data_IF_109821071067
#
_entry.id   IF_109821071067
#
_cell.length_a   1.000
_cell.length_b   1.000
_cell.length_c   1.000
_cell.angle_alpha   90.00
_cell.angle_beta   90.00
_cell.angle_gamma   90.00
#
_symmetry.space_group_name_H-M   'P 1'
#
loop_
_entity.id
_entity.type
_entity.pdbx_description
1 polymer ?
#
# COMPACT_ATOMS: atom_id res chain seq x y z
N UNK A 1 -7.34 -30.51 7.13
CA UNK A 1 -7.46 -29.87 8.08
C UNK A 1 -8.14 -28.82 8.38
N UNK A 2 -9.24 -28.14 8.96
CA UNK A 2 -10.04 -27.35 9.00
C UNK A 2 -8.44 -26.31 9.15
N UNK A 3 -8.83 -25.25 7.99
CA UNK A 3 -7.84 -24.74 8.59
C UNK A 3 -8.69 -23.06 9.51
N UNK A 4 -8.31 -23.40 11.11
CA UNK A 4 -8.98 -22.70 11.63
C UNK A 4 -7.87 -21.55 12.05
N UNK A 5 -7.08 -20.90 11.13
CA UNK A 5 -6.46 -19.88 11.23
C UNK A 5 -6.81 -18.69 10.53
N UNK A 6 -6.96 -17.57 11.10
CA UNK A 6 -8.07 -16.23 10.66
C UNK A 6 -7.33 -15.93 9.59
N UNK A 7 -8.16 -15.36 8.55
CA UNK A 7 -7.70 -13.93 7.79
C UNK A 7 -7.53 -13.44 7.85
N UNK A 8 -6.38 -12.42 7.55
CA UNK A 8 -6.56 -11.15 7.76
C UNK A 8 -7.42 -10.79 6.37
N UNK A 9 -8.08 -9.69 6.16
CA UNK A 9 -8.39 -9.16 4.97
C UNK A 9 -8.16 -7.66 5.25
N UNK A 10 -7.47 -6.83 4.54
CA UNK A 10 -7.03 -5.77 4.30
C UNK A 10 -8.31 -5.10 2.82
N UNK A 11 -8.45 -3.98 2.95
CA UNK A 11 -8.90 -2.95 1.84
C UNK A 11 -8.42 -2.06 1.66
N UNK A 12 -7.98 -2.00 0.32
CA UNK A 12 -7.64 -0.59 -0.08
C UNK A 12 -8.75 0.28 -1.04
N UNK A 13 -9.11 1.35 -0.28
CA UNK A 13 -11.04 1.62 -0.54
C UNK A 13 -10.78 2.52 -1.65
N UNK A 14 -9.66 3.02 -2.12
CA UNK A 14 -9.73 4.38 -3.21
C UNK A 14 -8.14 3.96 -4.25
N UNK A 15 -7.13 4.30 -3.99
CA UNK A 15 -6.03 5.04 -4.76
C UNK A 15 -6.23 5.88 -5.15
N UNK A 16 -5.88 5.91 -6.74
CA UNK A 16 -6.37 7.36 -7.74
C UNK A 16 -7.08 7.07 -8.42
N UNK A 17 -7.98 6.22 -8.01
CA UNK A 17 -9.12 5.95 -9.24
C UNK A 17 -10.04 7.12 -8.55
N UNK A 18 -10.30 7.73 -10.25
CA UNK A 18 -11.36 8.31 -10.33
C UNK A 18 -12.52 8.58 -10.30
N UNK A 19 -13.31 9.47 -9.72
CA UNK A 19 -14.99 9.00 -9.59
C UNK A 19 -15.74 8.42 -11.19
N UNK A 20 -14.73 9.32 -12.23
CA UNK A 20 -15.45 8.83 -13.76
C UNK A 20 -15.57 7.52 -14.11
N UNK A 21 -14.36 6.89 -13.46
CA UNK A 21 -13.78 4.83 -13.61
C UNK A 21 -14.88 4.37 -12.49
N UNK A 22 -15.04 5.28 -11.34
CA UNK A 22 -16.00 4.28 -10.68
C UNK A 22 -16.97 5.68 -10.03
N UNK A 23 -17.70 5.45 -9.69
CA UNK A 23 -18.45 6.85 -8.37
C UNK A 23 -19.11 6.71 -7.28
N UNK A 24 -18.31 4.96 -6.72
CA UNK A 24 -18.52 4.22 -5.88
C UNK A 24 -17.19 4.76 -4.80
N UNK A 25 -16.13 4.99 -5.26
CA UNK A 25 -14.60 5.16 -4.78
C UNK A 25 -14.73 6.77 -4.11
N UNK A 26 -14.86 6.27 -2.71
CA UNK A 26 -14.80 7.53 -1.85
C UNK A 26 -13.23 8.59 -1.67
N UNK A 27 -13.54 9.77 -1.84
CA UNK A 27 -12.54 10.85 -2.23
C UNK A 27 -12.45 12.30 -1.13
N UNK A 28 -13.66 12.35 -0.71
CA UNK A 28 -13.85 13.38 0.56
C UNK A 28 -13.86 12.46 1.47
N UNK A 29 -13.10 13.18 3.04
CA UNK A 29 -13.25 12.40 4.39
C UNK A 29 -13.78 11.95 5.06
N UNK A 30 -15.51 12.76 4.72
CA UNK A 30 -16.55 12.17 4.91
C UNK A 30 -17.30 10.54 4.44
N UNK A 31 -16.53 10.78 2.51
CA UNK A 31 -16.92 9.14 1.76
C UNK A 31 -16.06 7.83 2.59
N UNK A 32 -14.41 8.70 2.53
CA UNK A 32 -13.50 7.73 3.13
C UNK A 32 -14.12 6.97 4.67
N UNK A 33 -14.65 7.79 5.11
CA UNK A 33 -14.83 7.29 6.59
C UNK A 33 -16.08 6.85 6.89
N UNK A 34 -17.01 7.00 5.94
CA UNK A 34 -18.32 6.30 5.84
C UNK A 34 -17.57 4.64 5.11
N UNK A 35 -17.09 4.86 3.85
CA UNK A 35 -16.73 3.50 3.30
C UNK A 35 -15.69 2.34 4.04
N UNK A 36 -14.67 3.15 4.82
CA UNK A 36 -13.67 2.48 5.58
C UNK A 36 -14.36 2.11 6.64
N UNK A 37 -15.24 2.47 7.52
CA UNK A 37 -16.37 1.60 8.52
C UNK A 37 -16.99 0.94 8.00
N UNK A 38 -17.95 0.90 6.61
CA UNK A 38 -18.95 -0.12 6.11
C UNK A 38 -18.08 -1.62 5.91
N UNK A 39 -16.37 -1.32 5.19
CA UNK A 39 -15.83 -2.42 5.26
C UNK A 39 -14.94 -3.23 6.47
N UNK A 40 -15.01 -1.91 7.47
CA UNK A 40 -14.73 -2.55 9.21
C UNK A 40 -15.87 -3.52 10.01
N UNK A 41 -17.38 -3.08 9.27
CA UNK A 41 -18.17 -3.47 9.49
C UNK A 41 -18.67 -4.82 8.94
N UNK A 42 -18.13 -5.05 7.52
CA UNK A 42 -17.74 -6.00 6.86
C UNK A 42 -17.41 -7.43 6.74
N UNK A 43 -15.82 -7.07 7.82
CA UNK A 43 -15.25 -7.73 8.57
C UNK A 43 -13.74 -7.08 7.72
N UNK A 44 -13.47 -6.57 7.54
CA UNK A 44 -12.08 -5.68 7.22
C UNK A 44 -11.21 -5.52 8.63
N UNK A 45 -10.04 -6.37 8.83
CA UNK A 45 -9.44 -5.81 9.59
C UNK A 45 -8.36 -4.29 9.97
N UNK A 46 -7.82 -4.36 8.20
CA UNK A 46 -7.20 -3.60 8.03
C UNK A 46 -7.52 -2.45 6.88
N UNK A 47 -7.59 -0.98 6.95
CA UNK A 47 -8.20 -0.42 6.30
C UNK A 47 -7.00 0.42 5.35
N UNK A 48 -6.79 0.60 3.97
CA UNK A 48 -5.58 1.31 3.42
C UNK A 48 -6.65 2.64 2.83
N UNK A 49 -5.58 3.21 2.74
CA UNK A 49 -6.96 4.92 1.98
C UNK A 49 -5.65 5.51 1.59
N UNK A 50 -5.95 6.79 0.66
CA UNK A 50 -5.29 7.88 0.30
C UNK A 50 -6.03 8.89 0.40
N UNK A 51 -5.44 10.06 0.78
CA UNK A 51 -6.15 11.29 1.43
C UNK A 51 -6.70 12.06 -0.17
N UNK A 52 -7.94 12.71 0.05
CA UNK A 52 -8.08 13.82 -1.05
C UNK A 52 -7.43 14.55 -1.87
N UNK A 53 -6.08 15.23 -0.86
CA UNK A 53 -4.57 15.42 -1.71
C UNK A 53 -3.18 15.22 -1.19
N UNK A 54 -2.78 14.37 -2.26
CA UNK A 54 -1.88 13.64 -1.87
C UNK A 54 -0.66 14.34 -2.16
N UNK A 55 -0.28 15.70 -2.15
CA UNK A 55 0.68 16.90 -2.33
C UNK A 55 0.67 17.83 -1.15
N UNK A 56 0.32 17.30 -0.17
CA UNK A 56 0.14 17.65 1.07
C UNK A 56 0.83 16.71 1.74
N UNK A 57 1.55 17.64 3.18
CA UNK A 57 2.63 17.05 3.61
C UNK A 57 2.23 17.23 5.24
N UNK A 58 2.99 16.47 5.87
CA UNK A 58 3.48 16.40 7.18
C UNK A 58 2.19 17.12 8.44
N UNK A 59 2.00 18.23 8.92
CA UNK A 59 0.27 18.30 9.65
C UNK A 59 -0.59 18.17 8.99
N UNK A 60 -0.66 18.87 7.77
CA UNK A 60 -1.78 19.32 7.22
C UNK A 60 -2.34 18.17 6.46
N UNK A 61 -1.35 17.39 6.38
CA UNK A 61 -1.59 15.95 5.47
C UNK A 61 -2.33 14.96 6.79
N UNK A 62 -1.75 14.94 8.00
CA UNK A 62 -1.76 14.01 8.73
C UNK A 62 -3.55 14.67 9.56
N UNK A 63 -3.81 16.09 9.18
CA UNK A 63 -5.33 16.60 9.57
C UNK A 63 -6.06 15.67 8.75
N UNK A 64 -5.87 15.57 7.34
CA UNK A 64 -7.01 14.56 6.21
C UNK A 64 -7.51 13.74 6.77
N UNK A 65 -6.15 12.39 6.88
CA UNK A 65 -6.42 11.41 7.02
C UNK A 65 -7.05 11.34 8.31
N UNK A 66 -6.68 11.83 9.57
CA UNK A 66 -7.51 12.04 10.82
C UNK A 66 -9.14 12.11 10.90
N UNK A 67 -9.26 13.22 9.96
CA UNK A 67 -10.67 13.65 9.57
C UNK A 67 -11.63 12.20 8.96
N UNK A 68 -11.00 12.00 7.92
CA UNK A 68 -11.39 10.53 6.96
C UNK A 68 -11.10 9.18 7.94
N UNK A 69 -10.17 9.38 8.66
CA UNK A 69 -10.16 8.10 10.09
C UNK A 69 -11.48 7.81 10.86
N UNK A 70 -11.99 9.51 11.39
CA UNK A 70 -12.95 9.59 12.88
C UNK A 70 -13.71 8.78 12.54
N UNK A 71 -14.98 8.36 11.71
CA UNK A 71 -15.69 7.56 12.05
C UNK A 71 -15.45 6.20 12.24
N UNK A 72 -14.28 5.63 11.66
CA UNK A 72 -14.17 4.41 11.94
C UNK A 72 -13.36 4.26 13.32
N UNK A 73 -12.19 5.03 13.88
CA UNK A 73 -12.02 5.52 15.30
C UNK A 73 -12.87 5.64 15.87
N UNK A 74 -13.93 5.90 15.90
CA UNK A 74 -14.74 6.09 16.79
C UNK A 74 -15.58 4.93 17.20
N UNK A 75 -15.85 3.99 16.21
CA UNK A 75 -16.42 3.26 16.27
C UNK A 75 -16.06 1.85 16.36
N UNK A 76 -15.01 1.77 15.64
CA UNK A 76 -13.92 0.24 15.58
C UNK A 76 -12.25 1.02 16.15
N UNK A 77 -12.16 1.32 17.53
CA UNK A 77 -10.71 1.27 17.67
C UNK A 77 -9.79 0.35 17.69
N UNK A 78 -10.29 -1.20 17.49
CA UNK A 78 -9.46 -1.47 16.95
C UNK A 78 -8.59 -2.00 15.83
N UNK A 79 -9.60 -1.22 15.26
CA UNK A 79 -9.16 -1.19 13.21
C UNK A 79 -7.98 -0.70 13.01
N UNK A 80 -7.08 -1.35 12.01
CA UNK A 80 -5.98 -1.11 11.54
C UNK A 80 -5.62 -0.21 10.53
N UNK A 81 -5.44 1.40 10.53
CA UNK A 81 -5.46 2.06 9.91
C UNK A 81 -4.54 2.51 9.34
N UNK A 82 -4.31 2.44 7.72
CA UNK A 82 -2.62 3.15 7.23
C UNK A 82 -2.90 4.13 5.94
N UNK A 83 -2.37 5.36 5.99
CA UNK A 83 -2.08 6.28 4.72
C UNK A 83 -1.86 5.53 4.31
N UNK A 84 -1.45 6.22 2.58
CA UNK A 84 0.03 6.11 1.70
C UNK A 84 0.67 7.19 1.86
N UNK A 85 2.03 7.16 1.61
CA UNK A 85 2.66 7.82 1.44
C UNK A 85 2.48 9.34 0.54
N UNK A 86 2.55 10.29 0.89
CA UNK A 86 2.39 11.39 0.51
C UNK A 86 3.41 11.82 -0.78
N UNK A 87 3.00 12.56 -1.83
CA UNK A 87 3.88 12.97 -3.06
C UNK A 87 4.62 14.40 -2.88
N UNK A 88 6.45 14.37 -2.72
CA UNK A 88 6.70 15.38 -2.32
C UNK A 88 8.12 14.34 -3.23
N UNK A 89 9.08 16.08 -3.04
CA UNK A 89 10.70 15.37 -3.66
C UNK A 89 11.54 15.24 -2.72
N UNK A 90 11.49 15.20 -1.20
CA UNK A 90 12.57 14.76 -0.36
C UNK A 90 11.38 13.97 0.56
N UNK A 91 12.65 12.76 1.09
CA UNK A 91 11.92 11.46 1.55
C UNK A 91 11.73 11.50 2.94
N UNK A 92 12.07 12.76 3.46
CA UNK A 92 11.49 13.17 4.90
C UNK A 92 9.91 13.87 4.91
N UNK A 93 9.93 14.57 4.04
CA UNK A 93 8.68 15.18 3.74
C UNK A 93 7.18 14.01 3.39
N UNK A 94 7.63 12.92 1.99
CA UNK A 94 7.00 12.10 2.36
C UNK A 94 6.57 11.17 3.23
N UNK A 95 7.09 10.95 4.65
CA UNK A 95 6.86 10.29 5.44
C UNK A 95 6.03 11.65 6.88
N UNK A 96 6.33 12.74 6.73
CA UNK A 96 6.38 13.98 7.97
C UNK A 96 5.01 13.35 7.80
N UNK A 97 3.72 12.76 7.75
CA UNK A 97 2.26 12.75 8.20
C UNK A 97 2.44 11.83 9.42
N UNK A 98 3.62 10.37 9.01
CA UNK A 98 3.11 9.59 10.05
C UNK A 98 3.34 9.89 11.09
N UNK A 99 4.44 10.69 12.04
CA UNK A 99 4.44 10.79 13.47
C UNK A 99 3.14 11.36 14.32
N UNK A 100 2.40 12.44 13.54
CA UNK A 100 1.68 12.94 13.81
C UNK A 100 0.18 12.05 13.93
N UNK A 101 -0.27 11.14 12.66
CA UNK A 101 -1.15 9.99 12.99
C UNK A 101 -0.44 9.12 14.02
N UNK A 102 0.78 8.80 14.08
CA UNK A 102 0.75 8.07 15.74
C UNK A 102 0.51 8.45 16.74
N UNK A 103 0.94 9.54 17.25
CA UNK A 103 0.97 10.40 17.83
C UNK A 103 -0.92 10.59 18.47
N UNK A 104 -1.94 10.64 17.42
CA UNK A 104 -3.05 10.65 17.63
C UNK A 104 -3.97 9.33 17.75
N UNK A 105 -2.89 8.31 17.51
CA UNK A 105 -3.70 6.65 17.01
C UNK A 105 -4.62 6.71 15.65
N UNK A 106 -4.17 6.98 14.69
CA UNK A 106 -4.57 7.72 13.85
C UNK A 106 -3.98 6.35 12.91
N UNK A 107 -3.00 5.95 13.23
CA UNK A 107 -2.18 5.25 11.97
C UNK A 107 -1.56 3.99 13.02
N UNK A 108 -1.46 2.62 12.61
CA UNK A 108 -0.85 1.24 13.24
C UNK A 108 -0.09 0.85 12.19
N UNK A 109 0.15 1.23 11.06
CA UNK A 109 0.85 0.70 9.83
C UNK A 109 1.32 1.68 8.50
N UNK A 110 1.83 1.60 7.93
CA UNK A 110 2.39 2.65 6.74
C UNK A 110 2.74 1.63 5.23
N UNK A 111 2.52 2.42 4.52
CA UNK A 111 2.84 1.96 3.10
C UNK A 111 4.28 1.82 3.08
N UNK A 112 4.92 0.82 2.41
CA UNK A 112 6.20 1.24 1.58
C UNK A 112 6.53 0.01 0.38
N UNK A 113 7.25 0.40 -0.82
CA UNK A 113 7.36 -0.11 -1.56
C UNK A 113 8.52 -0.63 -1.72
N UNK A 114 8.60 -1.83 -1.55
CA UNK A 114 10.64 -2.32 -1.49
C UNK A 114 11.17 -2.75 -2.83
N UNK A 115 11.01 -1.60 -3.62
CA UNK A 115 11.61 -1.91 -4.81
C UNK A 115 11.14 -0.84 -5.80
N UNK A 116 11.63 -0.49 -6.97
CA UNK A 116 11.81 -0.01 -8.49
C UNK A 116 10.86 -0.60 -9.77
N UNK A 117 10.02 -0.02 -10.17
CA UNK A 117 9.68 -0.40 -11.35
C UNK A 117 9.34 0.15 -12.35
N UNK A 118 8.77 0.08 -13.65
CA UNK A 118 8.46 0.57 -14.77
C UNK A 118 7.03 0.50 -15.03
N UNK A 119 6.50 1.71 -14.92
CA UNK A 119 4.77 1.58 -14.86
C UNK A 119 4.79 2.47 -16.45
N UNK A 120 3.69 2.03 -17.31
CA UNK A 120 2.76 2.52 -18.16
C UNK A 120 1.27 2.58 -18.32
N UNK A 121 1.34 3.24 -19.56
CA UNK A 121 -0.21 3.29 -19.83
C UNK A 121 -0.22 2.52 -21.45
N UNK A 122 -0.34 1.47 -21.36
CA UNK A 122 -0.06 1.06 -22.78
C UNK A 122 -1.36 1.32 -24.22
N UNK A 123 -0.96 1.44 -25.27
CA UNK A 123 -1.84 1.75 -26.17
C UNK A 123 -2.33 0.62 -27.15
N UNK A 124 -3.73 1.01 -27.91
CA UNK A 124 -4.41 -0.12 -28.00
C UNK A 124 -3.73 -1.42 -28.96
N UNK A 125 -1.82 -1.46 -29.28
CA UNK A 125 -1.66 -2.34 -29.93
C UNK A 125 -0.91 -3.14 -28.57
N UNK A 126 -0.93 -2.49 -27.38
CA UNK A 126 -0.09 -3.30 -25.85
C UNK A 126 0.96 -2.70 -25.45
N UNK A 127 1.86 -1.57 -26.67
CA UNK A 127 3.10 -1.54 -26.26
C UNK A 127 3.00 0.04 -25.04
N UNK A 128 3.63 -0.05 -24.67
CA UNK A 128 3.35 1.27 -23.40
C UNK A 128 3.77 2.51 -24.37
N UNK A 129 3.27 3.66 -24.19
CA UNK A 129 2.62 4.55 -25.05
C UNK A 129 3.08 6.06 -23.77
N UNK A 130 2.97 5.57 -22.64
CA UNK A 130 3.34 6.94 -21.50
C UNK A 130 3.60 6.12 -20.86
N UNK A 131 5.14 6.50 -20.22
CA UNK A 131 5.71 5.87 -19.01
C UNK A 131 6.30 6.26 -17.84
N UNK A 132 6.78 5.88 -16.30
CA UNK A 132 7.31 6.42 -15.59
C UNK A 132 8.36 5.83 -15.16
N UNK A 133 9.30 5.21 -14.22
CA UNK A 133 9.86 5.00 -13.55
C UNK A 133 9.48 5.09 -12.13
N UNK A 134 8.63 3.91 -11.58
CA UNK A 134 8.28 4.18 -10.07
C UNK A 134 9.93 3.85 -9.39
N UNK A 135 10.68 4.93 -8.93
CA UNK A 135 11.91 4.81 -8.28
C UNK A 135 12.12 4.90 -6.43
N UNK A 136 11.57 3.31 -6.13
CA UNK A 136 12.60 3.46 -4.55
C UNK A 136 13.80 2.83 -4.79
N UNK A 137 14.75 3.43 -4.28
CA UNK A 137 16.70 3.21 -4.17
C UNK A 137 16.16 2.31 -2.66
N UNK A 138 17.31 1.46 -2.66
CA UNK A 138 17.46 1.07 -1.10
C UNK A 138 17.54 1.78 0.20
N UNK A 139 18.20 3.12 -0.36
CA UNK A 139 18.23 4.07 0.85
C UNK A 139 17.01 4.56 1.25
N UNK A 140 16.27 5.22 0.18
CA UNK A 140 14.76 5.26 0.51
C UNK A 140 13.96 4.06 1.49
N UNK A 141 14.18 2.90 0.80
CA UNK A 141 13.59 1.47 1.06
C UNK A 141 14.00 1.70 2.94
N UNK A 142 15.55 1.60 3.29
CA UNK A 142 15.77 1.83 4.46
C UNK A 142 15.34 2.63 5.22
N UNK A 143 15.50 3.91 4.85
CA UNK A 143 14.97 4.86 5.62
C UNK A 143 13.44 5.06 6.03
N UNK A 144 12.35 4.51 4.75
CA UNK A 144 11.08 4.10 5.28
C UNK A 144 10.75 3.07 7.14
N UNK A 145 11.83 1.82 6.30
CA UNK A 145 11.86 1.05 8.15
C UNK A 145 12.21 1.70 9.03
N UNK A 146 13.34 2.31 8.91
CA UNK A 146 13.76 3.09 10.41
C UNK A 146 12.91 3.77 10.82
N UNK A 147 11.99 4.51 10.43
CA UNK A 147 10.98 5.58 10.72
C UNK A 147 9.72 4.61 11.30
N UNK A 148 9.31 3.77 10.41
CA UNK A 148 8.50 2.61 10.55
C UNK A 148 8.98 1.92 12.06
N UNK A 149 10.33 1.47 12.43
CA UNK A 149 10.57 0.96 13.54
C UNK A 149 10.39 1.78 14.52
N UNK A 150 10.81 3.56 14.48
CA UNK A 150 11.27 4.24 15.20
C UNK A 150 9.55 4.54 16.20
N UNK A 151 9.13 4.92 15.18
CA UNK A 151 7.28 5.37 15.34
C UNK A 151 6.17 3.79 15.72
N UNK A 152 6.90 2.54 15.96
CA UNK A 152 6.19 1.12 15.99
C UNK A 152 5.47 0.55 14.97
N UNK A 153 5.06 1.62 13.83
CA UNK A 153 4.22 1.27 12.63
C UNK A 153 4.83 -0.49 12.01
N UNK A 154 4.07 -1.39 11.87
CA UNK A 154 3.76 -2.80 10.64
C UNK A 154 4.14 -1.47 9.44
N UNK A 155 5.03 -2.13 8.43
CA UNK A 155 5.26 -1.82 6.94
C UNK A 155 4.20 -3.08 6.17
N UNK A 156 3.28 -1.76 5.50
CA UNK A 156 2.10 -3.14 4.42
C UNK A 156 3.29 -2.60 3.22
N UNK A 157 3.69 -3.76 2.71
CA UNK A 157 4.31 -3.61 1.48
C UNK A 157 3.62 -4.22 0.52
N UNK A 158 3.88 -3.27 -0.66
CA UNK A 158 2.94 -3.91 -2.33
C UNK A 158 4.63 -4.30 -2.85
N UNK A 159 4.01 -5.61 -3.41
CA UNK A 159 5.27 -6.06 -4.23
C UNK A 159 4.68 -5.96 -5.91
N UNK A 160 4.78 -5.12 -6.44
CA UNK A 160 4.88 -5.08 -7.60
C UNK A 160 5.62 -6.61 -8.97
N UNK A 161 6.77 -6.48 -8.07
CA UNK A 161 7.34 -7.15 -8.75
C UNK A 161 8.28 -7.86 -7.98
N UNK A 162 8.55 -9.14 -8.44
CA UNK A 162 9.55 -10.22 -7.94
C UNK A 162 10.97 -10.20 -6.93
N UNK A 163 11.32 -8.87 -7.97
CA UNK A 163 12.88 -8.51 -7.34
C UNK A 163 12.34 -7.50 -6.14
N UNK A 164 11.37 -6.82 -5.61
CA UNK A 164 10.85 -6.33 -4.78
C UNK A 164 11.24 -7.33 -3.50
N UNK A 165 11.21 -8.78 -3.54
CA UNK A 165 11.48 -9.81 -2.30
C UNK A 165 12.81 -9.41 -1.67
N UNK A 166 13.38 -9.13 -2.60
CA UNK A 166 15.45 -8.75 -2.31
C UNK A 166 15.47 -7.80 -1.14
N UNK A 167 14.70 -6.89 -1.26
CA UNK A 167 14.82 -5.95 -0.08
C UNK A 167 14.16 -6.67 1.59
N UNK A 168 12.91 -7.12 1.26
CA UNK A 168 12.58 -7.60 2.32
C UNK A 168 12.88 -8.70 3.00
N UNK A 169 13.57 -9.86 2.20
CA UNK A 169 14.46 -10.96 2.92
C UNK A 169 15.70 -10.34 3.42
N UNK A 170 15.72 -8.88 3.10
CA UNK A 170 17.47 -8.53 3.50
C UNK A 170 17.25 -7.76 4.76
N UNK A 171 16.11 -7.07 4.83
CA UNK A 171 15.95 -6.40 6.10
C UNK A 171 15.52 -7.66 6.84
N UNK A 172 14.57 -8.61 6.42
CA UNK A 172 14.21 -9.47 7.60
C UNK A 172 15.23 -10.84 7.85
N UNK A 173 16.01 -11.03 6.98
CA UNK A 173 17.38 -11.79 7.43
C UNK A 173 18.26 -10.94 8.86
N UNK A 174 18.43 -9.77 8.67
CA UNK A 174 19.14 -8.96 9.51
C UNK A 174 18.27 -8.40 10.75
N UNK A 175 17.09 -9.06 10.70
CA UNK A 175 16.39 -8.14 11.79
C UNK A 175 15.71 -7.65 12.11
N UNK A 176 15.71 -6.17 10.73
CA UNK A 176 15.38 -5.21 10.54
C UNK A 176 13.92 -5.18 10.24
N UNK A 177 13.21 -5.63 9.99
CA UNK A 177 12.02 -5.77 9.37
C UNK A 177 10.86 -5.08 10.39
N UNK A 178 10.36 -4.18 10.26
CA UNK A 178 9.58 -4.02 11.50
C UNK A 178 8.33 -4.32 12.15
N UNK A 179 8.35 -4.60 13.35
CA UNK A 179 7.17 -6.29 13.61
C UNK A 179 5.48 -5.55 13.25
N UNK A 180 5.21 -6.91 13.10
CA UNK A 180 3.97 -6.30 12.18
C UNK A 180 3.56 -6.54 10.70
N UNK A 181 5.11 -6.03 10.09
CA UNK A 181 4.97 -5.95 8.65
C UNK A 181 4.65 -7.53 8.22
N UNK A 182 4.16 -6.37 7.00
CA UNK A 182 3.71 -8.46 6.31
C UNK A 182 3.56 -7.72 4.39
N UNK A 183 3.92 -8.74 3.47
CA UNK A 183 4.07 -8.63 2.13
C UNK A 183 2.75 -8.75 1.53
N UNK A 184 2.47 -7.99 0.13
CA UNK A 184 1.49 -8.12 -0.29
C UNK A 184 2.00 -8.57 -2.21
N UNK A 185 1.75 -9.22 -2.90
CA UNK A 185 1.90 -9.41 -4.17
C UNK A 185 0.67 -8.84 -4.69
N UNK A 186 1.38 -7.91 -5.68
CA UNK A 186 0.12 -7.27 -6.39
C UNK A 186 0.65 -8.00 -7.78
N UNK A 187 -0.62 -8.18 -8.25
CA UNK A 187 -0.77 -8.65 -9.24
C UNK A 187 -1.47 -8.03 -10.38
N UNK A 188 -0.98 -7.94 -11.55
CA UNK A 188 -1.70 -7.47 -12.77
C UNK A 188 -2.80 -7.83 -13.63
N UNK A 189 -3.60 -7.68 -13.64
CA UNK A 189 -4.78 -8.06 -14.46
C UNK A 189 -4.63 -7.73 -16.60
N UNK A 190 -5.67 -7.98 -17.27
CA UNK A 190 -6.34 -7.59 -18.45
C UNK A 190 -6.05 -6.05 -18.56
N UNK A 191 -6.19 -5.67 -17.78
CA UNK A 191 -6.79 -3.55 -17.64
C UNK A 191 -5.51 -3.20 -17.11
N UNK A 192 -4.73 -1.87 -18.09
CA UNK A 192 -4.03 -1.33 -17.39
C UNK A 192 -3.92 -0.65 -16.00
N UNK A 193 -3.18 -0.43 -15.24
CA UNK A 193 -3.36 -0.39 -13.71
C UNK A 193 -3.51 1.60 -13.38
N UNK A 194 -2.78 2.16 -14.26
CA UNK A 194 -3.02 3.48 -14.95
C UNK A 194 -4.33 4.08 -15.43
N UNK A 195 -4.66 3.60 -16.52
CA UNK A 195 -5.95 3.81 -17.34
C UNK A 195 -6.95 3.17 -17.15
N UNK A 196 -6.96 1.85 -16.35
CA UNK A 196 -8.15 1.40 -16.07
C UNK A 196 -8.82 0.84 -17.61
N UNK A 197 -8.35 1.07 -18.71
CA UNK A 197 -8.66 -0.17 -20.03
C UNK A 197 -7.77 -0.55 -20.49
N UNK A 198 -9.02 -1.65 -21.06
CA UNK A 198 -7.97 -3.15 -21.98
C UNK A 198 -6.26 -2.42 -22.40
N UNK A 199 -5.42 -2.80 -22.39
CA UNK A 199 -3.97 -2.75 -22.61
C UNK A 199 -2.86 -3.60 -22.00
N UNK A 200 -3.17 -4.73 -21.40
CA UNK A 200 -2.51 -6.00 -20.82
C UNK A 200 -1.80 -5.55 -19.95
N UNK A 201 -1.17 -6.24 -19.01
CA UNK A 201 0.51 -6.19 -17.94
C UNK A 201 1.01 -5.00 -18.09
N UNK A 202 1.16 -4.55 -17.17
CA UNK A 202 2.21 -2.81 -17.20
C UNK A 202 3.06 -2.89 -16.17
N UNK A 203 2.84 -4.16 -15.45
CA UNK A 203 3.87 -4.42 -13.82
C UNK A 203 3.62 -5.51 -13.97
N UNK A 204 4.51 -6.40 -12.73
CA UNK A 204 3.99 -7.74 -12.30
C UNK A 204 3.86 -9.32 -12.87
N UNK A 205 2.44 -9.88 -12.39
CA UNK A 205 2.61 -10.81 -13.19
C UNK A 205 1.21 -11.36 -13.37
N UNK A 206 0.34 -11.83 -13.63
CA UNK A 206 -1.40 -12.41 -13.87
C UNK A 206 -1.51 -12.64 -12.78
N UNK A 207 -2.85 -12.71 -12.24
CA UNK A 207 -3.30 -13.54 -11.24
C UNK A 207 -3.52 -14.82 -11.15
N UNK A 208 -2.54 -15.80 -11.07
CA UNK A 208 -2.76 -16.75 -11.11
C UNK A 208 -2.35 -17.80 -10.04
N UNK A 209 -2.77 -19.22 -9.63
CA UNK A 209 -1.92 -19.75 -8.73
C UNK A 209 -0.41 -19.96 -9.22
N UNK A 210 -0.22 -20.71 -10.39
CA UNK A 210 1.22 -20.74 -10.54
C UNK A 210 1.95 -19.37 -10.36
N UNK A 211 1.65 -18.37 -10.68
CA UNK A 211 2.33 -17.28 -10.12
C UNK A 211 2.78 -16.93 -8.86
N UNK A 212 1.47 -16.63 -7.95
CA UNK A 212 1.27 -16.85 -6.60
C UNK A 212 2.86 -17.60 -5.89
N UNK A 213 2.97 -19.33 -6.39
CA UNK A 213 3.82 -20.60 -5.96
C UNK A 213 5.27 -19.75 -6.77
N UNK A 214 4.99 -18.86 -7.98
CA UNK A 214 6.55 -19.02 -7.75
C UNK A 214 6.74 -17.68 -7.26
N UNK A 215 6.29 -16.36 -6.71
CA UNK A 215 6.82 -15.72 -6.01
C UNK A 215 7.58 -16.04 -4.64
N UNK A 216 6.52 -17.42 -3.81
CA UNK A 216 6.16 -17.88 -2.69
C UNK A 216 7.60 -18.94 -2.65
N UNK A 217 8.25 -19.50 -3.59
CA UNK A 217 9.27 -20.35 -3.83
C UNK A 217 10.82 -19.79 -4.45
N UNK A 218 11.07 -19.19 -3.72
CA UNK A 218 12.83 -18.50 -3.57
C UNK A 218 13.44 -19.80 -3.30
N UNK A 219 14.32 -20.32 -4.13
CA UNK A 219 15.10 -21.90 -4.01
C UNK A 219 15.59 -21.51 -2.39
N UNK A 220 15.23 -22.43 -2.11
CA UNK A 220 15.73 -22.83 0.14
C UNK A 220 17.21 -23.16 -0.54
N UNK A 221 18.47 -22.34 -0.01
CA UNK A 221 19.56 -22.75 -0.49
C UNK A 221 19.62 -23.78 1.24
N UNK A 222 19.61 -25.16 0.22
CA UNK A 222 19.94 -25.97 1.21
C UNK A 222 21.29 -25.44 1.56
N UNK A 223 21.64 -25.72 2.93
CA UNK A 223 22.78 -26.12 3.98
C UNK A 223 22.77 -27.74 4.33
#
# INVERSE_FOLDING_TARGET
MSNDQPVIIEVAINGETPKERNMNVPRTPEEIGTDALACVEAGAAIIHGHADDLKVSGLAAAKRYAEGWRKVREARPDAILYPTVVMADDQAERFAHLPHLVEWGAAQMASLDPGSSNFAINGPNGLPVRDFVYTNSYSEIGYGFDIFSKLGLGASMALYDASYCRAVIAWHRAGKLPRGSFTKFYFAGDHDFMSGKPGGMNFGFPPTETVLIWDMTLPRTEE
#
